data_IF_889134665330
#
_entry.id   IF_889134665330
#
_cell.length_a   1.000
_cell.length_b   1.000
_cell.length_c   1.000
_cell.angle_alpha   90.00
_cell.angle_beta   90.00
_cell.angle_gamma   90.00
#
_symmetry.space_group_name_H-M   'P 1'
#
loop_
_entity.id
_entity.type
_entity.pdbx_description
1 polymer ?
#
# COMPACT_ATOMS: atom_id res chain seq x y z
N UNK A 1 -8.22 14.30 -10.47
CA UNK A 1 -6.96 13.88 -11.42
C UNK A 1 -6.78 12.54 -11.73
N UNK A 2 -7.28 12.03 -12.64
CA UNK A 2 -7.29 10.74 -13.47
C UNK A 2 -5.91 10.19 -13.33
N UNK A 3 -6.30 8.90 -13.02
CA UNK A 3 -4.62 8.41 -12.40
C UNK A 3 -3.92 7.33 -13.72
N UNK A 4 -2.84 7.98 -14.00
CA UNK A 4 -2.06 7.74 -15.18
C UNK A 4 -1.12 6.40 -15.10
N UNK A 5 -1.00 5.84 -16.19
CA UNK A 5 -0.91 4.42 -15.94
C UNK A 5 0.66 4.28 -15.41
N UNK A 6 1.51 5.08 -15.60
CA UNK A 6 2.43 5.32 -14.41
C UNK A 6 2.58 4.81 -13.04
N UNK A 7 1.52 5.88 -12.75
CA UNK A 7 0.95 5.93 -11.61
C UNK A 7 0.07 4.33 -11.01
N UNK A 8 -0.47 4.11 -11.57
CA UNK A 8 -0.93 2.69 -11.48
C UNK A 8 -0.12 1.48 -11.40
N UNK A 9 1.01 1.27 -12.23
CA UNK A 9 2.18 0.34 -12.24
C UNK A 9 2.76 0.81 -10.83
N UNK A 10 3.18 1.83 -10.55
CA UNK A 10 3.67 2.47 -9.41
C UNK A 10 2.97 1.48 -7.97
N UNK A 11 1.71 1.96 -8.09
CA UNK A 11 1.55 1.43 -7.02
C UNK A 11 1.00 0.04 -6.48
N UNK A 12 0.39 -0.79 -7.96
CA UNK A 12 1.10 -2.33 -7.96
C UNK A 12 2.30 -2.66 -7.51
N UNK A 13 3.05 -1.86 -7.94
CA UNK A 13 4.44 -2.94 -7.67
C UNK A 13 4.54 -2.66 -5.94
N UNK A 14 4.57 -1.91 -5.35
CA UNK A 14 4.15 -1.58 -3.81
C UNK A 14 3.07 -2.41 -3.33
N UNK A 15 2.32 -3.19 -4.06
CA UNK A 15 1.46 -3.80 -3.63
C UNK A 15 1.77 -5.40 -3.63
N UNK A 16 2.41 -5.47 -4.53
CA UNK A 16 3.07 -6.67 -4.43
C UNK A 16 4.51 -6.96 -3.69
N UNK A 17 4.88 -5.92 -3.59
CA UNK A 17 6.05 -5.42 -2.60
C UNK A 17 5.63 -5.87 -0.60
N UNK A 18 4.55 -5.38 -0.33
CA UNK A 18 3.95 -5.11 0.54
C UNK A 18 3.48 -7.36 1.13
N UNK A 19 2.76 -7.61 -0.44
CA UNK A 19 2.00 -8.91 -0.14
C UNK A 19 3.71 -9.95 0.02
N UNK A 20 4.43 -9.79 -0.83
CA UNK A 20 5.83 -10.86 -0.52
C UNK A 20 6.32 -10.46 1.24
N UNK A 21 6.37 -9.18 1.59
CA UNK A 21 6.69 -8.97 3.16
C UNK A 21 5.95 -9.58 3.95
N UNK A 22 4.38 -9.32 3.75
CA UNK A 22 3.76 -10.21 4.48
C UNK A 22 3.70 -11.54 4.46
N UNK A 23 3.86 -12.41 3.41
CA UNK A 23 3.57 -13.60 3.10
C UNK A 23 5.05 -14.09 3.78
N UNK A 24 6.41 -13.73 3.38
CA UNK A 24 7.33 -14.02 4.02
C UNK A 24 7.91 -14.25 5.43
N UNK A 25 6.98 -12.93 6.33
CA UNK A 25 7.19 -13.02 7.50
C UNK A 25 6.26 -13.42 8.57
N UNK A 26 6.71 -13.91 9.56
CA UNK A 26 5.70 -14.19 10.85
C UNK A 26 4.91 -13.28 11.24
N UNK A 27 3.89 -12.95 10.32
CA UNK A 27 2.80 -12.52 10.76
C UNK A 27 1.91 -13.25 11.69
N UNK A 28 1.16 -12.70 12.57
CA UNK A 28 -0.08 -13.43 12.77
C UNK A 28 -0.98 -13.82 11.54
N UNK A 29 -1.43 -15.03 11.63
CA UNK A 29 -2.40 -15.50 10.19
C UNK A 29 -3.70 -14.53 10.53
N UNK A 30 -4.37 -13.75 11.36
CA UNK A 30 -5.53 -12.81 11.46
C UNK A 30 -4.56 -11.82 10.73
N UNK A 31 -3.49 -11.14 11.18
CA UNK A 31 -3.02 -9.61 10.58
C UNK A 31 -2.88 -10.24 9.18
N UNK A 32 -2.19 -11.18 8.85
CA UNK A 32 -2.04 -11.53 7.33
C UNK A 32 -3.31 -11.42 6.46
N UNK A 33 -3.73 -12.41 6.53
CA UNK A 33 -5.81 -12.24 6.00
C UNK A 33 -5.57 -11.21 5.80
N UNK A 34 -5.90 -9.92 7.01
CA UNK A 34 -6.78 -8.72 6.89
C UNK A 34 -5.78 -7.64 6.12
N UNK A 35 -4.77 -8.24 5.66
CA UNK A 35 -3.64 -7.23 5.20
C UNK A 35 -3.90 -7.86 3.50
N UNK A 36 -4.18 -8.96 3.66
CA UNK A 36 -4.06 -9.69 2.04
C UNK A 36 -5.10 -8.97 1.45
N UNK A 37 -6.71 -9.11 2.06
CA UNK A 37 -8.04 -8.53 1.80
C UNK A 37 -7.52 -6.95 1.76
N UNK A 38 -6.83 -6.54 2.09
CA UNK A 38 -6.67 -4.70 1.99
C UNK A 38 -5.99 -4.65 0.71
N UNK A 39 -4.99 -5.11 0.07
CA UNK A 39 -4.20 -5.12 -1.07
C UNK A 39 -4.88 -5.78 -2.12
N UNK A 40 -5.93 -7.08 -1.98
CA UNK A 40 -7.01 -7.42 -2.90
C UNK A 40 -8.06 -5.96 -3.24
N UNK A 41 -8.57 -5.40 -2.43
CA UNK A 41 -8.98 -4.19 -2.76
C UNK A 41 -8.59 -3.06 -3.31
N UNK A 42 -7.32 -2.83 -2.62
CA UNK A 42 -6.92 -1.79 -3.53
C UNK A 42 -6.43 -2.36 -5.27
N UNK A 43 -6.18 -2.77 -4.98
CA UNK A 43 -6.11 -3.77 -6.96
C UNK A 43 -7.31 -3.83 -7.39
N UNK A 44 -8.68 -4.20 -6.84
CA UNK A 44 -9.79 -4.19 -7.63
C UNK A 44 -10.09 -2.49 -7.66
N UNK A 45 -9.74 -1.44 -6.97
CA UNK A 45 -9.52 -0.18 -7.17
C UNK A 45 -9.14 0.22 -8.32
N UNK A 46 -8.04 -0.18 -8.60
CA UNK A 46 -6.90 0.20 -9.66
C UNK A 46 -7.11 -0.55 -10.99
N UNK A 47 -8.10 -1.47 -11.00
CA UNK A 47 -8.89 -1.90 -12.28
C UNK A 47 -10.13 -1.15 -12.48
N UNK A 48 -10.76 -0.50 -11.86
CA UNK A 48 -11.38 0.87 -12.37
C UNK A 48 -11.57 1.78 -13.33
N UNK A 49 -12.74 2.00 -14.05
CA UNK A 49 -12.25 2.84 -15.34
C UNK A 49 -11.89 3.84 -14.92
N UNK A 50 -12.13 4.97 -13.64
CA UNK A 50 -11.33 5.61 -12.38
C UNK A 50 -11.00 5.44 -11.38
N UNK A 51 -10.20 5.31 -11.26
CA UNK A 51 -9.60 4.71 -9.59
C UNK A 51 -9.44 6.05 -8.71
N UNK A 52 -9.83 5.31 -7.28
CA UNK A 52 -10.10 6.75 -6.84
C UNK A 52 -8.22 6.79 -5.69
N UNK A 53 -7.66 7.50 -6.91
CA UNK A 53 -5.94 7.59 -6.01
C UNK A 53 -6.40 8.23 -4.68
N UNK A 54 -7.30 8.93 -4.31
CA UNK A 54 -7.03 9.59 -2.32
C UNK A 54 -7.38 8.22 -1.91
N UNK A 55 -8.54 7.37 -2.40
CA UNK A 55 -8.94 6.02 -1.25
C UNK A 55 -7.79 5.07 -1.51
N UNK A 56 -7.04 4.70 -2.78
CA UNK A 56 -6.26 3.95 -2.72
C UNK A 56 -4.71 4.56 -1.48
N UNK A 57 -4.59 5.65 -1.74
CA UNK A 57 -3.46 6.57 -1.03
C UNK A 57 -4.05 6.43 0.23
N UNK A 58 -4.93 6.39 1.33
CA UNK A 58 -5.62 6.23 1.91
C UNK A 58 -5.64 4.87 2.71
N UNK A 59 -5.77 3.85 1.87
CA UNK A 59 -5.49 2.10 2.55
C UNK A 59 -3.43 1.91 2.33
N UNK A 60 -2.93 2.56 1.05
CA UNK A 60 -1.67 2.45 1.58
C UNK A 60 -1.36 2.55 3.14
N UNK A 61 -1.16 4.46 3.67
CA UNK A 61 -0.77 4.79 4.54
C UNK A 61 -1.54 3.87 5.70
N UNK A 62 -2.27 3.14 5.59
CA UNK A 62 -3.40 1.90 6.81
C UNK A 62 -2.32 1.38 6.97
N UNK A 63 -2.18 0.22 5.73
CA UNK A 63 -0.68 -0.88 5.22
C UNK A 63 0.27 -0.40 6.17
N UNK A 64 1.01 1.15 5.55
CA UNK A 64 2.52 1.40 5.91
C UNK A 64 2.64 1.39 7.62
N UNK A 65 0.81 2.04 8.39
CA UNK A 65 0.98 2.42 10.03
C UNK A 65 0.86 0.87 10.47
N UNK A 66 0.74 0.00 9.74
CA UNK A 66 0.65 -1.34 10.40
C UNK A 66 1.81 -2.15 10.11
N UNK A 67 2.50 -2.10 9.12
CA UNK A 67 3.73 -2.65 8.68
C UNK A 67 4.91 -1.58 9.37
N UNK A 68 4.60 -0.56 9.62
CA UNK A 68 5.51 0.39 11.06
C UNK A 68 5.98 -0.29 12.25
N UNK A 69 4.91 -1.53 13.16
CA UNK A 69 5.17 -2.07 14.12
C UNK A 69 7.07 -3.02 13.57
N UNK A 70 6.81 -3.48 12.87
CA UNK A 70 7.49 -4.52 12.22
C UNK A 70 9.04 -4.17 11.44
N UNK A 71 10.07 -4.38 11.78
CA UNK A 71 11.54 -3.99 11.42
C UNK A 71 11.61 -4.30 9.99
N UNK A 72 11.29 -5.53 10.08
CA UNK A 72 11.39 -6.52 8.86
C UNK A 72 10.33 -5.63 7.69
N UNK A 73 9.46 -5.18 7.59
CA UNK A 73 8.51 -4.66 6.42
C UNK A 73 9.15 -3.32 6.36
N UNK A 74 9.93 -2.72 7.10
CA UNK A 74 10.45 -1.38 6.80
C UNK A 74 10.97 -1.31 5.34
N UNK A 75 11.32 -1.61 4.54
CA UNK A 75 11.55 -1.95 2.83
C UNK A 75 9.86 -1.49 2.09
N UNK A 76 9.11 -2.46 2.25
CA UNK A 76 7.53 -2.21 2.15
C UNK A 76 7.24 -0.81 2.56
N UNK A 77 7.42 -0.17 3.43
CA UNK A 77 7.19 1.19 4.14
C UNK A 77 7.75 1.89 2.86
N UNK A 78 8.71 1.93 2.85
CA UNK A 78 9.30 3.16 1.78
C UNK A 78 9.00 2.81 0.48
N UNK A 79 8.93 1.71 -0.31
CA UNK A 79 7.63 1.77 -1.54
C UNK A 79 6.71 2.13 -1.69
N UNK A 80 6.08 2.11 -0.94
CA UNK A 80 4.57 2.42 -0.20
C UNK A 80 4.90 4.11 -0.58
N UNK A 81 6.10 4.11 0.15
CA UNK A 81 6.48 6.01 0.58
C UNK A 81 6.08 6.68 -0.86
N UNK A 82 6.90 6.03 -1.83
CA UNK A 82 7.29 6.12 -3.05
C UNK A 82 6.17 6.78 -3.75
N UNK A 83 5.46 5.08 -3.79
CA UNK A 83 4.26 5.32 -4.78
C UNK A 83 3.12 5.99 -4.54
N UNK A 84 2.87 6.10 -3.18
CA UNK A 84 2.09 7.67 -2.60
C UNK A 84 2.33 9.01 -3.07
N UNK A 85 4.17 8.89 -3.17
CA UNK A 85 4.86 10.30 -3.78
C UNK A 85 4.26 10.27 -5.28
N UNK A 86 4.53 9.52 -6.13
CA UNK A 86 4.47 9.22 -7.28
C UNK A 86 3.03 9.80 -8.10
N UNK A 87 1.99 9.40 -6.66
CA UNK A 87 0.89 9.40 -6.76
C UNK A 87 0.27 10.97 -6.71
N UNK A 88 1.24 11.70 -6.20
CA UNK A 88 1.04 12.90 -5.99
C UNK A 88 0.10 13.15 -4.61
N UNK A 89 0.80 12.25 -3.93
CA UNK A 89 -0.52 12.58 -2.53
C UNK A 89 0.75 12.80 -1.42
N UNK A 90 0.16 12.99 -0.85
CA UNK A 90 1.24 12.85 0.57
C UNK A 90 0.90 11.82 2.13
N UNK A 91 2.18 11.27 1.91
CA UNK A 91 2.19 10.11 2.84
C UNK A 91 2.21 10.66 4.59
N UNK A 92 1.47 10.11 5.11
CA UNK A 92 0.75 10.69 5.93
C UNK A 92 1.21 9.24 7.32
N UNK A 93 1.91 8.20 7.23
CA UNK A 93 1.69 7.50 7.69
C UNK A 93 3.26 7.09 8.59
N UNK A 94 3.75 8.24 8.41
CA UNK A 94 4.76 8.69 9.54
C UNK A 94 4.34 9.78 10.63
N UNK A 95 3.81 10.52 9.66
CA UNK A 95 3.19 11.89 10.87
C UNK A 95 2.21 10.67 11.85
N UNK A 96 2.50 10.74 13.06
CA UNK A 96 1.76 9.82 13.80
C UNK A 96 0.79 10.55 14.37
N UNK A 97 -0.14 10.89 13.58
CA UNK A 97 -1.75 11.33 14.22
C UNK A 97 -2.96 10.49 14.29
#
# INVERSE_FOLDING_TARGET
>A
MNMDGTQQTAIHEALVAVQHAVTSMTFPSCDQEDLIELIDRIEEQLHLRHPNVALVCTFLNSIARSLRAQPEARDACLVIEDAIGKAGMPSTWQSGI
#
